data_IF_611194884986
#
_entry.id   IF_611194884986
#
_cell.length_a   1.000
_cell.length_b   1.000
_cell.length_c   1.000
_cell.angle_alpha   90.00
_cell.angle_beta   90.00
_cell.angle_gamma   90.00
#
_symmetry.space_group_name_H-M   'P 1'
#
loop_
_entity.id
_entity.type
_entity.pdbx_description
1 polymer ?
#
# COMPACT_ATOMS: atom_id res chain seq x y z
N UNK A 1 -59.50 22.31 -20.58
CA UNK A 1 -58.86 22.54 -21.57
C UNK A 1 -57.54 23.88 -20.34
N UNK A 2 -56.13 23.66 -20.88
CA UNK A 2 -55.27 24.47 -21.22
C UNK A 2 -53.64 24.19 -21.90
N UNK A 3 -53.52 24.14 -22.63
CA UNK A 3 -52.48 23.49 -23.26
C UNK A 3 -51.17 24.78 -23.52
N UNK A 4 -49.88 24.17 -22.82
CA UNK A 4 -48.68 24.91 -23.18
C UNK A 4 -47.12 24.73 -22.70
N UNK A 5 -46.19 24.60 -22.83
CA UNK A 5 -45.59 24.22 -23.89
C UNK A 5 -44.18 24.07 -23.62
N UNK A 6 -43.66 22.85 -24.95
CA UNK A 6 -42.80 22.22 -25.07
C UNK A 6 -41.96 22.95 -25.59
N UNK A 7 -40.40 23.28 -24.69
CA UNK A 7 -39.44 23.91 -25.68
C UNK A 7 -38.36 22.59 -25.49
N UNK A 8 -38.36 21.82 -26.94
CA UNK A 8 -37.04 21.47 -26.96
C UNK A 8 -36.45 21.66 -28.45
N UNK A 9 -34.80 22.04 -27.51
CA UNK A 9 -33.48 22.55 -27.77
C UNK A 9 -32.95 21.39 -28.57
N UNK A 10 -33.07 20.89 -29.68
CA UNK A 10 -32.01 20.09 -30.84
C UNK A 10 -30.89 21.28 -31.03
N UNK A 11 -29.81 20.34 -30.56
CA UNK A 11 -28.18 21.44 -30.96
C UNK A 11 -27.56 20.36 -32.27
N UNK A 12 -27.73 20.84 -33.07
CA UNK A 12 -27.37 19.96 -34.57
C UNK A 12 -25.63 20.71 -34.71
N UNK A 13 -24.82 19.31 -34.59
CA UNK A 13 -23.26 19.68 -35.02
C UNK A 13 -23.31 19.14 -36.23
N UNK A 14 -22.52 20.05 -36.81
CA UNK A 14 -22.06 19.65 -38.65
C UNK A 14 -20.78 19.38 -38.54
N UNK A 15 -20.72 18.28 -38.95
CA UNK A 15 -19.33 17.84 -39.37
C UNK A 15 -18.67 17.94 -40.56
N UNK A 16 -17.78 18.57 -41.29
CA UNK A 16 -17.50 19.45 -42.60
C UNK A 16 -16.53 17.99 -43.24
N UNK A 17 -17.17 17.30 -44.33
CA UNK A 17 -15.90 16.29 -44.85
C UNK A 17 -15.10 17.36 -45.94
N UNK A 18 -13.83 17.20 -45.49
CA UNK A 18 -12.97 17.57 -46.77
C UNK A 18 -12.27 16.50 -47.47
N UNK A 19 -12.61 15.95 -48.79
CA UNK A 19 -11.64 15.02 -49.50
C UNK A 19 -10.93 15.88 -50.60
N UNK A 20 -9.63 15.66 -50.95
CA UNK A 20 -9.01 16.02 -52.16
C UNK A 20 -7.91 15.33 -52.23
N UNK A 21 -7.90 14.97 -53.19
CA UNK A 21 -6.56 13.54 -53.26
C UNK A 21 -5.28 15.12 -54.46
N UNK A 22 -4.24 14.42 -54.65
CA UNK A 22 -3.80 12.94 -55.67
C UNK A 22 -2.26 12.83 -54.89
N UNK A 23 -1.63 11.72 -55.33
CA UNK A 23 -0.61 10.93 -56.09
C UNK A 23 0.73 11.49 -55.36
N UNK A 24 1.68 10.51 -55.57
CA UNK A 24 2.04 8.86 -55.80
C UNK A 24 3.33 8.69 -55.82
N UNK A 25 3.82 7.65 -55.07
CA UNK A 25 5.14 6.81 -55.18
C UNK A 25 5.43 6.13 -53.58
N UNK A 26 5.68 4.78 -54.30
CA UNK A 26 6.89 3.93 -53.43
C UNK A 26 6.68 3.23 -53.01
N UNK A 27 6.25 2.12 -52.93
CA UNK A 27 6.58 0.54 -52.24
C UNK A 27 8.55 0.62 -51.43
N UNK A 28 8.14 -0.17 -50.49
CA UNK A 28 8.70 -1.06 -50.34
C UNK A 28 8.37 -1.79 -48.47
N UNK A 29 8.82 -2.82 -48.77
CA UNK A 29 8.68 -3.63 -47.19
C UNK A 29 9.49 -3.32 -46.36
N UNK A 30 9.28 -4.21 -44.73
CA UNK A 30 9.83 -4.01 -43.98
C UNK A 30 10.76 -5.70 -43.82
N UNK A 31 11.74 -5.37 -43.91
CA UNK A 31 12.83 -6.27 -43.72
C UNK A 31 13.22 -6.26 -41.97
N UNK A 32 13.44 -7.48 -41.61
CA UNK A 32 13.45 -8.11 -40.56
C UNK A 32 15.00 -7.22 -39.69
N UNK A 33 15.12 -6.91 -38.58
CA UNK A 33 16.30 -6.70 -38.13
C UNK A 33 16.98 -7.63 -37.20
N UNK A 34 18.26 -8.43 -37.79
CA UNK A 34 19.42 -9.33 -37.43
C UNK A 34 19.80 -9.02 -36.13
N UNK A 35 19.88 -10.12 -35.81
CA UNK A 35 20.92 -10.35 -34.63
C UNK A 35 21.91 -10.25 -34.31
N UNK A 36 23.00 -9.24 -33.45
CA UNK A 36 24.27 -9.02 -33.54
C UNK A 36 24.46 -9.78 -32.12
N UNK A 37 25.22 -11.50 -32.08
CA UNK A 37 25.38 -11.77 -31.33
C UNK A 37 26.67 -10.81 -30.62
N UNK A 38 26.89 -11.08 -29.20
CA UNK A 38 28.04 -10.26 -28.14
C UNK A 38 28.89 -11.15 -27.81
N UNK A 39 30.24 -11.02 -28.43
CA UNK A 39 31.38 -12.19 -27.94
C UNK A 39 32.09 -11.25 -27.61
N UNK A 40 32.21 -12.24 -25.90
CA UNK A 40 33.38 -11.96 -24.72
C UNK A 40 34.59 -12.11 -25.11
N UNK A 41 35.59 -10.99 -24.76
CA UNK A 41 36.82 -11.79 -24.76
C UNK A 41 37.44 -11.81 -23.26
N UNK A 42 38.20 -13.04 -23.04
CA UNK A 42 39.02 -13.08 -21.67
C UNK A 42 40.34 -14.33 -22.07
N UNK A 43 41.11 -14.61 -21.72
CA UNK A 43 42.42 -13.62 -21.06
C UNK A 43 43.38 -14.20 -21.79
N UNK A 44 44.43 -13.10 -21.84
CA UNK A 44 45.50 -13.58 -22.11
C UNK A 44 46.82 -13.50 -21.05
N UNK A 45 47.19 -14.63 -20.92
CA UNK A 45 48.59 -15.23 -19.75
C UNK A 45 50.11 -14.32 -19.75
N UNK A 46 50.63 -14.84 -19.19
CA UNK A 46 52.26 -14.39 -19.37
C UNK A 46 52.88 -13.35 -18.47
N UNK A 47 54.17 -13.92 -17.41
CA UNK A 47 54.51 -14.25 -17.42
C UNK A 47 54.83 -14.41 -15.64
N UNK A 48 55.98 -15.90 -15.15
CA UNK A 48 56.58 -15.97 -14.13
C UNK A 48 57.86 -15.61 -13.61
N UNK A 49 58.43 -14.97 -12.99
CA UNK A 49 59.73 -15.31 -12.46
C UNK A 49 59.64 -16.04 -10.68
N UNK A 50 61.29 -16.17 -10.76
CA UNK A 50 61.19 -17.21 -9.62
C UNK A 50 61.97 -16.57 -8.49
N UNK A 51 62.60 -17.33 -7.28
CA UNK A 51 63.58 -17.53 -6.27
C UNK A 51 62.98 -16.31 -5.15
N UNK A 52 63.19 -16.82 -3.97
CA UNK A 52 63.30 -18.12 -2.89
C UNK A 52 63.02 -17.79 -1.54
N UNK A 53 62.49 -18.35 -0.41
CA UNK A 53 61.92 -18.43 0.40
C UNK A 53 62.97 -17.94 2.07
N UNK A 54 62.41 -17.36 2.79
CA UNK A 54 63.19 -17.58 4.17
C UNK A 54 62.57 -16.58 4.79
N UNK A 55 61.92 -17.09 6.26
CA UNK A 55 61.76 -17.20 7.60
C UNK A 55 60.83 -17.16 8.55
N UNK A 56 60.11 -18.17 9.08
CA UNK A 56 60.60 -18.69 10.50
C UNK A 56 58.99 -17.39 11.22
N UNK A 57 58.37 -18.16 11.40
CA UNK A 57 57.67 -17.91 12.95
C UNK A 57 57.19 -16.74 13.87
N UNK A 58 55.76 -16.58 13.31
CA UNK A 58 54.68 -15.86 14.55
C UNK A 58 53.58 -16.31 14.11
N UNK A 59 52.61 -16.94 13.71
CA UNK A 59 51.11 -17.51 13.81
C UNK A 59 50.93 -16.54 14.65
N UNK A 60 50.70 -14.66 14.71
CA UNK A 60 50.22 -14.12 15.73
C UNK A 60 48.28 -14.35 15.12
N UNK A 61 47.58 -15.43 16.52
CA UNK A 61 46.35 -15.12 16.99
C UNK A 61 45.79 -13.62 16.37
N UNK A 62 45.75 -12.81 15.06
CA UNK A 62 45.02 -11.90 15.28
C UNK A 62 43.28 -12.16 15.61
N UNK A 63 43.22 -11.22 16.81
CA UNK A 63 41.88 -11.61 17.20
C UNK A 63 41.23 -10.59 16.46
N UNK A 64 40.72 -10.69 15.32
CA UNK A 64 40.11 -9.92 13.86
C UNK A 64 38.57 -9.27 15.13
N UNK A 65 39.21 -8.04 15.61
CA UNK A 65 37.80 -7.47 16.34
C UNK A 65 36.34 -7.29 15.57
N UNK A 66 35.60 -7.82 15.94
CA UNK A 66 34.15 -8.02 15.31
C UNK A 66 34.42 -6.45 14.19
N UNK A 67 33.71 -6.41 13.06
CA UNK A 67 33.84 -5.01 12.19
C UNK A 67 32.51 -4.35 12.95
N UNK A 68 32.69 -3.20 13.42
CA UNK A 68 31.61 -2.16 13.78
C UNK A 68 30.39 -2.81 13.21
N UNK A 69 29.65 -2.78 13.74
CA UNK A 69 28.20 -2.43 13.19
C UNK A 69 27.53 -1.53 12.60
N UNK A 70 26.82 -1.64 11.51
CA UNK A 70 26.51 -0.23 10.55
C UNK A 70 25.65 0.31 11.66
N UNK A 71 26.15 1.74 10.87
CA UNK A 71 25.06 2.28 11.57
C UNK A 71 23.72 2.34 11.12
N UNK A 72 22.68 2.90 12.50
CA UNK A 72 21.22 2.60 11.95
C UNK A 72 20.58 3.45 10.74
N UNK A 73 20.08 3.21 10.09
CA UNK A 73 19.59 4.08 9.08
C UNK A 73 18.99 4.99 9.74
N UNK A 74 19.08 6.59 9.09
CA UNK A 74 18.71 7.63 8.94
C UNK A 74 17.33 7.86 9.13
N UNK A 75 17.26 8.61 10.07
CA UNK A 75 15.84 8.76 10.33
C UNK A 75 15.01 9.66 8.55
N UNK A 76 13.46 9.23 8.36
CA UNK A 76 13.18 9.90 7.18
C UNK A 76 13.00 11.64 7.87
N UNK A 77 12.92 12.31 6.09
CA UNK A 77 12.94 13.64 6.53
C UNK A 77 11.18 14.20 5.99
N UNK A 78 11.11 15.10 6.57
CA UNK A 78 9.59 15.67 6.43
C UNK A 78 9.26 15.53 4.92
N UNK A 79 10.22 16.34 4.07
CA UNK A 79 9.99 15.93 2.43
C UNK A 79 9.73 14.50 1.78
N UNK A 80 10.58 13.34 2.84
CA UNK A 80 10.33 11.65 2.48
C UNK A 80 8.83 11.53 2.62
N UNK A 81 8.41 12.25 4.21
CA UNK A 81 7.52 11.65 4.89
C UNK A 81 6.04 12.25 3.99
N UNK A 82 6.14 13.26 3.51
CA UNK A 82 5.25 13.70 2.46
C UNK A 82 5.26 12.97 1.16
N UNK A 83 6.21 12.27 0.98
CA UNK A 83 6.56 11.76 -0.65
C UNK A 83 5.73 10.40 0.01
N UNK A 84 6.06 9.50 0.70
CA UNK A 84 5.68 8.23 0.96
C UNK A 84 4.28 8.32 1.36
N UNK A 85 3.50 9.41 2.21
CA UNK A 85 1.82 9.59 2.20
C UNK A 85 1.71 10.06 1.07
N UNK A 86 2.01 10.90 0.17
CA UNK A 86 1.06 11.14 -1.41
C UNK A 86 1.08 10.13 -2.07
N UNK A 87 2.56 8.81 -1.92
CA UNK A 87 2.21 7.94 -3.07
C UNK A 87 1.32 6.52 -2.55
N UNK A 88 1.58 6.55 -0.86
CA UNK A 88 0.22 5.66 -0.58
C UNK A 88 -0.77 5.90 -0.23
N UNK A 89 -1.21 7.03 -0.77
CA UNK A 89 -2.67 7.20 -1.19
C UNK A 89 -3.32 7.30 -2.12
N UNK A 90 -2.25 7.78 -3.57
CA UNK A 90 -2.23 7.45 -4.90
C UNK A 90 -2.59 6.12 -5.33
N UNK A 91 -2.09 5.35 -4.96
CA UNK A 91 -1.93 4.06 -4.39
C UNK A 91 -3.51 3.46 -4.80
N UNK A 92 -3.52 3.50 -3.35
CA UNK A 92 -5.23 3.28 -2.63
C UNK A 92 -6.30 3.37 -3.32
N UNK A 93 -5.93 4.60 -3.75
CA UNK A 93 -6.98 5.50 -4.79
C UNK A 93 -7.02 4.60 -6.19
N UNK A 94 -5.97 4.45 -6.78
CA UNK A 94 -5.99 3.43 -8.42
C UNK A 94 -6.21 2.34 -8.09
N UNK A 95 -5.97 1.02 -7.32
CA UNK A 95 -6.13 0.26 -6.61
C UNK A 95 -8.11 0.28 -6.92
N UNK A 96 -8.67 1.19 -5.82
CA UNK A 96 -9.69 0.96 -5.38
C UNK A 96 -10.80 1.52 -6.87
N UNK A 97 -10.17 2.33 -7.73
CA UNK A 97 -10.92 2.85 -9.26
C UNK A 97 -10.80 1.44 -10.12
N UNK A 98 -10.01 0.51 -10.17
CA UNK A 98 -10.00 -0.56 -11.23
C UNK A 98 -10.84 -1.13 -10.60
N UNK A 99 -11.09 -1.31 -9.10
CA UNK A 99 -12.60 -2.48 -8.40
C UNK A 99 -13.85 -1.57 -9.02
N UNK A 100 -14.27 -0.69 -8.44
CA UNK A 100 -15.54 0.01 -8.55
C UNK A 100 -16.01 -0.26 -10.07
N UNK A 101 -14.97 -0.14 -10.92
CA UNK A 101 -15.31 -0.26 -12.41
C UNK A 101 -15.91 -1.57 -12.88
N UNK A 102 -15.33 -2.83 -11.71
CA UNK A 102 -15.69 -4.07 -12.75
C UNK A 102 -16.11 -5.08 -11.62
N UNK A 103 -16.10 -4.73 -10.18
CA UNK A 103 -16.93 -5.21 -9.13
C UNK A 103 -18.36 -5.35 -9.60
N UNK A 104 -19.39 -6.80 -9.54
CA UNK A 104 -20.61 -6.79 -9.19
C UNK A 104 -21.29 -7.07 -8.02
N UNK A 105 -20.20 -7.19 -6.70
CA UNK A 105 -20.59 -7.38 -5.66
C UNK A 105 -20.47 -6.33 -4.63
N UNK A 106 -22.12 -5.64 -4.47
CA UNK A 106 -22.46 -4.74 -3.52
C UNK A 106 -21.61 -4.26 -2.73
N UNK A 107 -21.33 -5.09 -1.51
CA UNK A 107 -20.19 -4.74 -0.27
C UNK A 107 -18.86 -4.48 -0.62
N UNK A 108 -18.39 -5.04 -2.28
CA UNK A 108 -16.96 -5.17 -2.40
C UNK A 108 -17.08 -3.36 -2.80
N UNK A 109 -17.80 -3.09 -4.12
CA UNK A 109 -18.25 -1.64 -5.00
C UNK A 109 -18.59 -0.93 -3.48
N UNK A 110 -19.03 -1.14 -2.72
CA UNK A 110 -19.66 0.35 -1.77
C UNK A 110 -17.76 0.47 -0.80
N UNK A 111 -17.45 -1.07 -0.58
CA UNK A 111 -15.70 -0.70 -0.03
C UNK A 111 -14.99 0.06 -0.49
N UNK A 112 -14.87 -0.33 -2.23
CA UNK A 112 -13.95 0.16 -2.46
C UNK A 112 -14.43 1.82 -2.89
N UNK A 113 -15.62 1.95 -3.06
CA UNK A 113 -16.03 3.65 -3.29
C UNK A 113 -15.40 4.31 -1.78
N UNK A 114 -15.61 3.82 -0.95
CA UNK A 114 -15.52 4.83 0.29
C UNK A 114 -13.72 4.84 0.60
N UNK A 115 -13.12 4.15 0.15
CA UNK A 115 -11.81 4.03 -0.22
C UNK A 115 -10.92 5.28 -1.10
N UNK A 116 -11.52 4.93 -2.63
CA UNK A 116 -11.32 6.21 -3.55
C UNK A 116 -12.24 7.78 -2.45
N UNK A 117 -12.61 7.82 -1.93
CA UNK A 117 -13.41 8.80 -1.31
C UNK A 117 -12.22 9.31 0.01
N UNK A 118 -12.14 8.37 0.60
CA UNK A 118 -11.49 8.67 2.27
C UNK A 118 -9.99 8.64 1.49
N UNK A 119 -9.20 8.31 0.50
CA UNK A 119 -7.44 8.49 0.17
C UNK A 119 -7.75 9.81 -0.55
N UNK A 120 -8.72 10.42 -1.68
CA UNK A 120 -8.81 11.18 -2.13
C UNK A 120 -8.92 12.94 -1.20
N UNK A 121 -9.55 12.35 0.04
CA UNK A 121 -9.98 13.46 0.83
C UNK A 121 -8.57 13.63 2.04
N UNK A 122 -7.44 12.38 2.15
CA UNK A 122 -6.70 12.55 2.61
C UNK A 122 -5.48 12.57 2.04
N UNK A 123 -5.22 12.07 0.65
CA UNK A 123 -4.26 12.55 -0.09
C UNK A 123 -4.14 14.63 -0.54
N UNK A 124 -5.11 15.35 -0.39
CA UNK A 124 -6.00 16.42 -0.58
C UNK A 124 -5.44 17.48 0.72
N UNK A 125 -5.81 16.87 1.68
CA UNK A 125 -5.08 17.75 3.45
C UNK A 125 -3.62 17.63 3.49
N UNK A 126 -3.22 16.05 3.01
CA UNK A 126 -1.73 16.02 2.76
C UNK A 126 -0.89 17.01 2.08
N UNK A 127 -1.64 17.26 1.22
CA UNK A 127 -1.28 18.51 -0.68
C UNK A 127 -1.24 19.74 0.11
N UNK A 128 -2.77 19.91 0.62
CA UNK A 128 -2.98 21.30 1.42
C UNK A 128 -1.79 21.64 2.32
N UNK A 129 -1.23 20.39 3.60
CA UNK A 129 -0.35 20.83 4.40
C UNK A 129 0.97 21.09 3.94
N UNK A 130 1.64 20.22 3.08
CA UNK A 130 2.84 20.44 2.34
C UNK A 130 3.25 21.84 2.24
N UNK A 131 1.86 22.24 1.10
CA UNK A 131 2.24 23.50 -0.03
C UNK A 131 2.03 24.65 1.76
N UNK A 132 1.55 24.68 2.76
CA UNK A 132 1.09 25.29 3.63
C UNK A 132 2.82 25.80 4.15
N UNK A 133 3.28 24.37 4.47
CA UNK A 133 4.78 24.14 4.82
C UNK A 133 5.59 25.07 4.01
N UNK A 134 5.37 25.24 3.05
CA UNK A 134 6.64 25.60 2.23
C UNK A 134 7.49 23.86 1.89
N UNK A 135 6.57 23.12 2.16
CA UNK A 135 7.71 21.35 1.80
C UNK A 135 7.30 20.98 0.28
N UNK A 136 7.84 20.52 -0.05
CA UNK A 136 8.10 19.67 -1.77
C UNK A 136 8.26 18.67 -1.38
N UNK A 137 7.15 17.85 -1.51
CA UNK A 137 7.32 16.47 -1.16
C UNK A 137 8.91 15.76 -2.53
N UNK A 138 9.74 14.89 -1.57
CA UNK A 138 10.88 14.57 -2.70
C UNK A 138 10.29 13.18 -3.37
N UNK A 139 10.08 13.58 -4.57
CA UNK A 139 9.51 12.24 -5.58
C UNK A 139 10.83 11.43 -6.39
N UNK A 140 11.88 12.19 -5.74
CA UNK A 140 13.22 10.92 -5.73
C UNK A 140 13.41 9.57 -4.96
N UNK A 141 12.66 10.01 -3.76
CA UNK A 141 13.22 9.20 -2.74
C UNK A 141 12.45 7.81 -2.73
N UNK A 142 13.15 6.69 -2.70
CA UNK A 142 13.26 4.92 -3.17
C UNK A 142 11.84 4.42 -2.82
N UNK A 143 11.70 4.98 -1.44
CA UNK A 143 10.30 3.83 -1.24
C UNK A 143 8.75 4.86 -1.42
N UNK A 144 9.33 5.98 -2.02
CA UNK A 144 7.83 6.51 -2.64
C UNK A 144 7.78 6.29 -3.94
N UNK A 145 9.17 5.64 -4.44
CA UNK A 145 9.07 5.44 -5.69
C UNK A 145 8.77 3.25 -6.32
N UNK A 146 9.04 2.48 -5.18
CA UNK A 146 8.73 1.41 -5.09
C UNK A 146 6.99 1.56 -4.74
N UNK A 147 6.55 2.47 -4.00
CA UNK A 147 4.99 2.43 -3.80
C UNK A 147 4.67 2.72 -5.20
N UNK A 148 5.01 3.66 -6.23
CA UNK A 148 4.23 3.95 -7.43
C UNK A 148 4.20 2.70 -8.27
N UNK A 149 5.73 2.11 -8.37
CA UNK A 149 6.25 0.82 -9.57
C UNK A 149 5.12 -0.28 -8.44
N UNK A 150 5.55 -0.94 -7.22
CA UNK A 150 3.93 -1.64 -7.14
C UNK A 150 2.43 -1.29 -7.35
N UNK A 151 2.20 -0.35 -7.05
CA UNK A 151 0.81 0.53 -7.54
C UNK A 151 0.80 0.12 -8.99
N UNK A 152 1.63 0.36 -9.89
CA UNK A 152 1.12 -0.08 -11.66
C UNK A 152 0.73 -1.81 -11.36
N UNK A 153 1.93 -2.51 -10.88
CA UNK A 153 1.37 -3.88 -10.72
C UNK A 153 0.17 -4.31 -10.41
N UNK A 154 0.09 -4.31 -9.34
CA UNK A 154 -1.14 -4.17 -8.48
C UNK A 154 -2.89 -3.92 -9.37
N UNK A 155 -2.29 -2.68 -9.64
CA UNK A 155 -3.68 -2.16 -11.05
C UNK A 155 -3.68 -3.12 -11.53
N UNK A 156 -2.75 -3.57 -12.60
CA UNK A 156 -2.40 -4.43 -13.64
C UNK A 156 -3.06 -5.96 -13.42
N UNK A 157 -2.62 -6.23 -12.22
CA UNK A 157 -3.58 -7.41 -11.59
C UNK A 157 -4.84 -7.31 -11.11
N UNK A 158 -5.24 -6.34 -10.72
CA UNK A 158 -6.42 -6.13 -10.38
C UNK A 158 -7.35 -5.98 -12.12
N UNK A 159 -7.11 -5.04 -12.62
CA UNK A 159 -7.63 -5.07 -13.81
C UNK A 159 -7.48 -6.70 -14.73
N UNK A 160 -6.76 -7.03 -14.90
CA UNK A 160 -7.11 -8.83 -14.74
C UNK A 160 -7.71 -9.63 -14.30
N UNK A 161 -7.97 -9.83 -13.14
CA UNK A 161 -8.92 -10.40 -12.52
C UNK A 161 -10.05 -9.91 -12.32
N UNK A 162 -11.70 -10.95 -12.36
CA UNK A 162 -12.77 -11.11 -12.44
C UNK A 162 -13.59 -11.55 -11.27
N UNK A 163 -15.17 -11.12 -11.60
CA UNK A 163 -16.17 -12.11 -10.34
C UNK A 163 -15.36 -11.92 -9.10
N UNK A 164 -15.40 -13.05 -8.51
CA UNK A 164 -15.42 -13.33 -6.75
C UNK A 164 -13.65 -13.41 -6.73
N UNK A 165 -12.51 -13.30 -7.99
CA UNK A 165 -11.34 -13.54 -7.63
C UNK A 165 -10.89 -12.35 -7.53
N UNK A 166 -11.36 -11.29 -8.54
CA UNK A 166 -11.28 -9.67 -8.33
C UNK A 166 -11.56 -9.20 -7.02
N UNK A 167 -12.72 -9.39 -6.69
CA UNK A 167 -13.20 -9.01 -5.65
C UNK A 167 -12.27 -9.82 -3.78
N UNK A 168 -12.15 -11.20 -3.96
CA UNK A 168 -11.28 -11.54 -3.15
C UNK A 168 -9.64 -10.62 -2.98
N UNK A 169 -8.94 -10.42 -4.33
CA UNK A 169 -7.53 -9.71 -4.34
C UNK A 169 -7.45 -8.60 -4.32
N UNK A 170 -8.95 -8.00 -4.55
CA UNK A 170 -8.67 -6.65 -4.04
C UNK A 170 -8.55 -7.03 -2.18
N UNK A 171 -9.91 -7.47 -1.53
CA UNK A 171 -10.04 -7.02 -0.49
C UNK A 171 -8.66 -7.84 0.63
N UNK A 172 -8.28 -8.41 -0.21
CA UNK A 172 -6.51 -9.29 -0.13
C UNK A 172 -5.83 -8.25 0.37
N UNK A 173 -5.34 -7.41 -1.04
CA UNK A 173 -4.52 -6.66 -0.68
C UNK A 173 -4.86 -5.57 -0.04
N UNK A 174 -5.81 -4.82 0.35
CA UNK A 174 -6.23 -3.51 1.02
C UNK A 174 -6.25 -4.10 2.67
N UNK A 175 -5.66 -5.31 3.04
CA UNK A 175 -5.54 -5.88 4.36
C UNK A 175 -3.76 -5.67 4.26
N UNK A 176 -3.01 -5.99 3.62
CA UNK A 176 -1.71 -6.35 3.60
C UNK A 176 -1.84 -4.94 3.58
N UNK A 177 -1.77 -3.96 2.62
CA UNK A 177 -1.54 -2.63 2.87
C UNK A 177 -1.81 -1.73 3.67
N UNK A 178 -3.05 -2.03 4.16
CA UNK A 178 -2.68 -0.88 5.52
C UNK A 178 -2.51 -1.70 6.68
N UNK A 179 -1.89 -3.13 7.28
CA UNK A 179 -1.21 -3.26 8.30
C UNK A 179 0.16 -2.65 7.70
N UNK A 180 0.92 -2.77 6.61
CA UNK A 180 2.16 -2.53 6.48
C UNK A 180 2.29 -0.51 6.77
N UNK A 181 0.95 -0.25 6.52
CA UNK A 181 1.12 1.31 6.25
C UNK A 181 0.78 1.69 7.99
N UNK A 182 0.27 1.17 8.41
CA UNK A 182 0.04 1.32 10.33
C UNK A 182 1.38 0.32 10.96
N UNK A 183 1.76 -0.19 10.28
CA UNK A 183 3.01 -0.77 11.64
C UNK A 183 4.16 0.70 10.44
N UNK A 184 4.50 1.14 9.70
CA UNK A 184 4.93 2.35 9.28
C UNK A 184 4.71 3.73 9.76
N UNK A 185 3.66 3.41 9.86
CA UNK A 185 3.06 5.28 10.69
C UNK A 185 3.49 5.09 11.99
N UNK A 186 3.36 3.53 12.92
CA UNK A 186 3.73 3.80 13.99
C UNK A 186 5.13 3.51 15.00
N UNK A 187 6.01 3.39 13.62
CA UNK A 187 7.67 2.70 14.09
C UNK A 187 8.17 4.17 12.88
N UNK A 188 7.64 4.56 12.41
CA UNK A 188 8.57 5.62 11.23
C UNK A 188 8.23 6.51 11.22
N UNK A 189 6.72 7.14 10.54
CA UNK A 189 6.58 8.70 10.10
C UNK A 189 6.07 9.42 11.19
N UNK A 190 5.80 8.90 12.12
CA UNK A 190 5.28 9.18 13.71
C UNK A 190 6.94 9.76 14.71
N UNK A 191 7.73 8.70 14.31
CA UNK A 191 9.05 8.92 15.32
C UNK A 191 10.32 9.53 14.62
N UNK A 192 9.67 9.87 12.86
CA UNK A 192 10.76 10.66 12.22
C UNK A 192 10.22 12.20 11.94
N UNK A 193 8.49 12.25 11.90
CA UNK A 193 8.42 13.47 12.17
C UNK A 193 8.42 14.39 13.08
N UNK A 194 9.19 15.75 12.63
CA UNK A 194 9.67 16.95 14.00
C UNK A 194 9.00 17.52 13.55
N UNK A 195 8.28 17.77 12.18
CA UNK A 195 7.00 19.02 12.41
C UNK A 195 5.59 18.58 13.56
N UNK A 196 5.66 19.64 13.85
CA UNK A 196 4.38 19.00 15.14
C UNK A 196 2.82 19.16 14.02
N UNK A 197 3.05 19.77 13.20
CA UNK A 197 1.34 19.84 12.21
C UNK A 197 1.20 18.21 11.26
N UNK A 198 2.76 18.03 10.73
CA UNK A 198 2.81 16.96 10.07
C UNK A 198 2.42 15.84 10.95
N UNK A 199 3.37 15.54 12.12
CA UNK A 199 2.76 14.72 13.16
C UNK A 199 1.32 14.95 13.75
N UNK A 200 1.08 15.51 14.03
CA UNK A 200 -0.41 15.66 14.17
C UNK A 200 -1.80 15.48 12.89
N UNK A 201 -1.30 15.80 11.65
CA UNK A 201 -1.59 15.08 10.94
C UNK A 201 -1.77 13.53 10.25
N UNK A 202 -0.54 12.87 10.97
CA UNK A 202 -0.30 11.30 10.36
C UNK A 202 -0.89 11.19 11.75
N UNK A 203 -1.05 11.64 12.58
CA UNK A 203 -2.01 11.24 14.29
C UNK A 203 -3.70 11.20 14.07
N UNK A 204 -4.14 11.80 12.76
CA UNK A 204 -4.98 11.87 12.29
C UNK A 204 -5.82 10.67 11.34
N UNK A 205 -4.64 10.53 10.55
CA UNK A 205 -4.49 9.54 9.63
C UNK A 205 -4.94 8.32 10.25
N UNK A 206 -4.32 7.94 11.23
CA UNK A 206 -3.86 6.35 11.94
C UNK A 206 -5.18 5.82 11.96
N UNK A 207 -6.10 6.16 12.88
CA UNK A 207 -7.41 5.56 13.13
C UNK A 207 -8.28 5.39 11.92
N UNK A 208 -8.11 6.46 10.92
CA UNK A 208 -8.75 6.13 9.70
C UNK A 208 -8.48 4.79 8.89
N UNK A 209 -6.72 5.03 8.91
CA UNK A 209 -6.41 3.33 8.45
C UNK A 209 -6.42 2.34 9.33
N UNK A 210 -6.58 2.21 10.43
CA UNK A 210 -6.81 1.18 11.48
C UNK A 210 -8.90 0.93 11.31
N UNK A 211 -9.33 1.38 10.84
CA UNK A 211 -10.95 1.48 10.62
C UNK A 211 -10.87 0.91 9.25
N UNK A 212 -10.09 1.19 8.44
CA UNK A 212 -10.25 0.33 7.01
C UNK A 212 -9.76 -0.53 7.07
N UNK A 213 -9.18 -1.27 7.87
CA UNK A 213 -8.43 -2.58 7.94
C UNK A 213 -9.47 -3.39 8.48
N UNK A 214 -9.90 -2.81 9.49
CA UNK A 214 -10.90 -3.67 10.28
C UNK A 214 -12.51 -3.94 9.09
N UNK A 215 -12.67 -3.14 8.25
CA UNK A 215 -13.51 -2.99 7.06
C UNK A 215 -13.12 -4.28 6.40
N UNK A 216 -12.08 -3.89 5.49
CA UNK A 216 -11.60 -5.13 5.32
C UNK A 216 -11.63 -6.83 5.20
N UNK A 217 -11.26 -6.27 7.04
CA UNK A 217 -11.56 -8.04 6.96
C UNK A 217 -12.70 -8.60 7.41
N UNK A 218 -13.63 -8.03 7.85
CA UNK A 218 -15.06 -8.04 8.12
C UNK A 218 -15.22 -8.43 6.76
N UNK A 219 -15.37 -7.68 5.71
CA UNK A 219 -15.48 -7.84 3.98
C UNK A 219 -14.90 -9.45 3.37
N UNK A 220 -13.73 -9.42 3.92
CA UNK A 220 -13.02 -10.85 3.87
C UNK A 220 -14.21 -12.20 4.41
N UNK A 221 -14.51 -12.22 5.28
CA UNK A 221 -14.88 -12.92 6.65
C UNK A 221 -16.26 -13.19 5.70
N UNK A 222 -16.88 -11.92 5.05
CA UNK A 222 -18.06 -12.27 4.28
C UNK A 222 -18.36 -12.68 3.32
N UNK A 223 -17.07 -12.35 2.32
CA UNK A 223 -16.94 -12.99 1.08
C UNK A 223 -16.53 -15.16 0.82
N UNK A 224 -15.97 -14.99 2.10
CA UNK A 224 -15.81 -16.62 1.90
C UNK A 224 -17.42 -17.31 3.34
N UNK A 225 -18.05 -16.66 3.46
CA UNK A 225 -19.38 -17.27 4.24
C UNK A 225 -20.23 -17.13 2.77
N UNK A 226 -20.06 -15.99 1.72
CA UNK A 226 -20.76 -16.04 0.52
C UNK A 226 -20.35 -17.22 -0.49
N UNK A 227 -19.29 -17.43 -0.57
CA UNK A 227 -18.81 -18.65 -1.53
C UNK A 227 -19.24 -20.13 -1.17
N UNK A 228 -19.76 -20.29 0.35
CA UNK A 228 -19.63 -21.34 0.95
C UNK A 228 -21.62 -22.24 0.49
N UNK A 229 -22.23 -21.37 0.04
CA UNK A 229 -23.71 -21.27 -0.14
C UNK A 229 -24.25 -21.79 -1.90
N UNK A 230 -23.25 -21.58 -2.61
CA UNK A 230 -23.98 -22.04 -3.74
C UNK A 230 -23.32 -23.25 -4.75
N UNK A 231 -22.45 -24.17 -4.17
CA UNK A 231 -21.78 -25.48 -5.12
C UNK A 231 -22.31 -26.35 -4.60
N UNK A 232 -23.35 -27.07 -5.96
CA UNK A 232 -23.03 -28.39 -6.26
C UNK A 232 -22.16 -29.20 -6.47
N UNK A 233 -21.23 -29.60 -5.83
CA UNK A 233 -19.71 -30.35 -6.70
C UNK A 233 -19.98 -31.11 -7.75
N UNK A 234 -18.79 -30.53 -8.49
CA UNK A 234 -18.04 -31.93 -9.71
C UNK A 234 -16.94 -32.06 -8.56
N UNK A 235 -16.72 -33.74 -9.14
CA UNK A 235 -15.34 -33.91 -8.94
C UNK A 235 -14.23 -33.97 -9.84
N UNK A 236 -13.78 -33.46 -9.88
CA UNK A 236 -11.97 -33.43 -10.51
C UNK A 236 -10.87 -32.82 -10.39
N UNK A 237 -10.08 -33.67 -9.90
CA UNK A 237 -8.74 -33.98 -10.01
C UNK A 237 -7.61 -32.07 -9.47
N UNK A 238 -6.15 -32.75 -8.52
CA UNK A 238 -5.44 -31.54 -7.89
C UNK A 238 -4.61 -30.84 -9.33
N UNK A 239 -4.92 -29.61 -9.55
CA UNK A 239 -3.86 -28.95 -10.45
C UNK A 239 -2.99 -27.76 -9.58
N UNK A 240 -1.66 -27.98 -9.92
CA UNK A 240 -0.51 -27.01 -9.40
C UNK A 240 -1.02 -25.50 -9.11
N UNK A 241 -0.10 -25.30 -7.98
CA UNK A 241 -0.23 -24.11 -7.45
C UNK A 241 0.85 -22.88 -8.24
N UNK A 242 0.89 -22.17 -8.45
CA UNK A 242 1.56 -20.89 -9.06
C UNK A 242 2.42 -20.19 -8.02
N UNK A 243 4.09 -20.06 -7.75
CA UNK A 243 4.46 -19.91 -6.94
C UNK A 243 4.29 -17.77 -6.36
N UNK A 244 4.25 -18.07 -5.72
CA UNK A 244 4.13 -16.52 -5.10
C UNK A 244 6.30 -16.32 -4.99
N UNK A 245 6.77 -15.13 -5.56
CA UNK A 245 7.64 -14.36 -5.49
C UNK A 245 7.44 -14.06 -3.39
N UNK A 246 8.33 -14.58 -2.89
CA UNK A 246 7.89 -14.25 -1.39
C UNK A 246 8.71 -12.63 -1.01
N UNK A 247 7.48 -11.79 -0.78
CA UNK A 247 7.77 -10.50 0.08
C UNK A 247 8.64 -11.32 1.39
N UNK A 248 9.87 -11.59 1.83
CA UNK A 248 10.77 -11.76 2.81
C UNK A 248 10.59 -10.53 3.55
N UNK A 249 10.03 -10.72 4.83
CA UNK A 249 9.93 -9.44 6.12
C UNK A 249 11.49 -9.25 6.80
N UNK A 250 12.31 -8.26 6.65
CA UNK A 250 13.50 -8.65 7.16
C UNK A 250 13.34 -8.01 8.73
N UNK A 251 13.19 -9.12 9.89
CA UNK A 251 13.27 -8.60 10.98
C UNK A 251 15.18 -8.59 11.37
N UNK A 252 15.48 -7.75 12.96
CA UNK A 252 16.11 -8.17 13.53
C UNK A 252 15.77 -8.86 14.91
N UNK A 253 16.42 -9.96 15.22
CA UNK A 253 15.80 -10.65 16.27
C UNK A 253 16.13 -9.69 17.61
N UNK A 254 14.99 -10.21 18.51
CA UNK A 254 15.50 -9.80 19.97
C UNK A 254 14.09 -10.74 20.70
N UNK A 255 14.96 -11.59 21.04
CA UNK A 255 14.39 -12.80 22.60
C UNK A 255 13.86 -11.83 23.10
N UNK A 256 12.32 -12.68 23.68
CA UNK A 256 11.57 -12.36 25.35
C UNK A 256 12.31 -12.91 26.28
N UNK A 257 12.83 -12.18 27.09
CA UNK A 257 13.73 -12.86 28.75
C UNK A 257 11.97 -12.55 29.05
N UNK A 258 11.37 -14.10 29.88
CA UNK A 258 10.35 -13.72 30.98
C UNK A 258 10.90 -13.00 32.17
N UNK A 259 10.02 -12.30 33.09
CA UNK A 259 10.02 -12.85 34.71
C UNK A 259 8.62 -13.52 35.27
N UNK A 260 8.49 -14.31 35.31
CA UNK A 260 8.21 -14.96 36.85
C UNK A 260 6.50 -14.28 37.56
N UNK A 261 5.65 -15.06 37.90
CA UNK A 261 4.32 -15.00 38.55
C UNK A 261 5.31 -15.23 40.16
N UNK A 262 4.74 -14.83 41.05
CA UNK A 262 3.62 -14.81 42.01
C UNK A 262 3.62 -13.92 43.52
N UNK A 263 2.52 -14.36 43.75
CA UNK A 263 0.97 -14.05 43.98
C UNK A 263 0.57 -13.35 45.46
N UNK A 264 -0.85 -12.99 45.80
CA UNK A 264 -1.10 -12.18 47.28
C UNK A 264 -2.70 -12.01 47.04
N UNK A 265 -3.32 -12.71 47.51
CA UNK A 265 -4.82 -11.96 47.80
C UNK A 265 -5.40 -11.40 49.12
N UNK A 266 -6.40 -10.65 48.66
CA UNK A 266 -7.08 -10.40 50.09
C UNK A 266 -8.18 -9.64 49.72
N UNK A 267 -9.50 -10.11 49.91
CA UNK A 267 -10.94 -9.12 50.42
C UNK A 267 -11.26 -8.99 51.67
N UNK A 268 -12.05 -8.18 52.23
CA UNK A 268 -12.99 -8.75 52.56
C UNK A 268 -14.29 -7.73 52.62
N UNK A 269 -15.22 -7.86 52.37
CA UNK A 269 -16.53 -7.15 53.31
C UNK A 269 -17.65 -6.90 52.66
N UNK A 270 -19.22 -7.56 53.09
CA UNK A 270 -20.11 -7.36 52.75
C UNK A 270 -21.02 -6.15 53.25
N UNK A 271 -22.03 -5.57 52.77
CA UNK A 271 -23.66 -4.72 52.95
C UNK A 271 -23.72 -4.59 54.48
N UNK A 272 -25.04 -3.80 55.00
CA UNK A 272 -25.98 -3.55 53.51
C UNK A 272 -26.78 -2.18 54.06
N UNK A 273 -27.34 -1.50 53.38
CA UNK A 273 -28.97 -1.15 53.29
C UNK A 273 -29.00 0.53 53.50
N UNK A 274 -29.90 1.32 52.58
CA UNK A 274 -30.49 2.39 53.27
C UNK A 274 -30.87 3.21 52.22
N UNK A 275 -32.36 3.76 51.98
CA UNK A 275 -33.37 4.19 51.48
C UNK A 275 -32.90 5.73 51.82
N UNK A 276 -33.46 6.59 50.41
CA UNK A 276 -34.70 7.63 50.86
C UNK A 276 -33.93 9.55 50.84
N UNK A 277 -33.68 9.84 49.90
CA UNK A 277 -34.67 11.71 49.67
C UNK A 277 -34.19 12.04 47.93
N UNK A 278 -34.40 13.07 47.36
CA UNK A 278 -35.71 13.40 47.23
C UNK A 278 -35.02 14.90 46.80
N UNK A 279 -34.93 15.66 45.95
CA UNK A 279 -35.77 17.23 45.32
C UNK A 279 -35.78 17.46 44.47
N UNK A 280 -36.45 18.00 43.53
CA UNK A 280 -36.46 18.41 42.17
C UNK A 280 -36.28 19.93 42.42
N UNK A 281 -35.88 21.02 41.34
CA UNK A 281 -36.06 22.61 41.10
C UNK A 281 -35.41 22.27 39.17
N UNK A 282 -36.18 21.61 38.19
CA UNK A 282 -36.72 22.76 37.56
C UNK A 282 -36.75 24.57 37.20
N UNK A 283 -36.88 24.46 36.05
CA UNK A 283 -37.13 26.03 35.27
C UNK A 283 -36.12 26.99 35.27
N UNK A 284 -36.09 27.76 34.23
CA UNK A 284 -36.46 27.75 33.18
C UNK A 284 -35.95 29.18 32.05
N UNK A 285 -35.74 28.74 30.46
CA UNK A 285 -35.93 29.29 29.55
C UNK A 285 -37.05 30.00 29.03
N UNK A 286 -37.36 31.25 28.76
CA UNK A 286 -37.73 31.16 26.90
C UNK A 286 -36.61 32.27 26.72
#
# INVERSE_FOLDING_TARGET
>A
MSIGSRAVLTLTLAVGVVAGCTSDERTAEPQMAEEAAYTQPQPAAMEATPATPSDTGQTAMTEQQPAPAPPPPAPMTEEQIFAVLDAANAKEIDEAKAVVQKSKNKDVKAFATMMVTHHTDAKTKGTKLAKKLSITPDASFDKSNALKEDTTKQVETLKAAQGADLDKAFVDLMIADHKAVLELIDTKLLVDAKNEELKAHIQEIRPVVEKHLKDAEALQMKLSTSGAGGGKAPAGTPGAAPNQPGMQPGAPGMTPKEPAAAPGASAPGSKPGGSKSGSAKSSANP
#
